data_IF_329627679374
#
_entry.id   IF_329627679374
#
_cell.length_a   1.000
_cell.length_b   1.000
_cell.length_c   1.000
_cell.angle_alpha   90.00
_cell.angle_beta   90.00
_cell.angle_gamma   90.00
#
_symmetry.space_group_name_H-M   'P 1'
#
loop_
_entity.id
_entity.type
_entity.pdbx_description
1 polymer ?
#
# COMPACT_ATOMS: atom_id res chain seq x y z
N UNK A 1 13.32 -13.28 -19.42
CA UNK A 1 14.14 -14.58 -19.93
C UNK A 1 13.70 -15.11 -21.47
N UNK A 2 13.03 -14.43 -22.45
CA UNK A 2 13.00 -15.23 -23.54
C UNK A 2 13.43 -14.07 -24.33
N UNK A 3 14.75 -12.84 -24.50
CA UNK A 3 14.78 -12.42 -25.35
C UNK A 3 16.47 -13.10 -25.50
N UNK A 4 16.92 -13.31 -24.57
CA UNK A 4 18.60 -13.74 -24.63
C UNK A 4 18.11 -15.14 -26.02
N UNK A 5 17.21 -15.77 -25.65
CA UNK A 5 17.24 -17.43 -26.46
C UNK A 5 17.09 -17.15 -27.97
N UNK A 6 16.42 -16.44 -28.18
CA UNK A 6 15.99 -15.95 -29.73
C UNK A 6 17.32 -14.91 -30.50
N UNK A 7 18.47 -14.40 -29.86
CA UNK A 7 19.56 -13.65 -30.19
C UNK A 7 20.36 -14.95 -30.41
N UNK A 8 20.34 -15.81 -29.81
CA UNK A 8 21.81 -17.06 -29.31
C UNK A 8 20.78 -18.25 -30.92
N UNK A 9 20.28 -18.51 -31.08
CA UNK A 9 19.15 -18.97 -32.30
C UNK A 9 19.60 -18.15 -33.37
N UNK A 10 19.60 -17.16 -33.54
CA UNK A 10 19.85 -16.07 -34.81
C UNK A 10 21.50 -16.00 -35.00
N UNK A 11 22.27 -15.54 -34.37
CA UNK A 11 23.84 -16.11 -34.12
C UNK A 11 24.28 -17.78 -34.39
N UNK A 12 23.85 -18.63 -34.26
CA UNK A 12 23.70 -20.16 -34.26
C UNK A 12 23.39 -20.38 -36.00
N UNK A 13 22.43 -19.67 -36.18
CA UNK A 13 21.60 -20.17 -37.86
C UNK A 13 22.75 -19.40 -39.04
N UNK A 14 23.12 -17.82 -38.58
CA UNK A 14 23.98 -17.40 -39.54
C UNK A 14 25.87 -18.16 -39.58
N UNK A 15 25.50 -18.60 -38.39
CA UNK A 15 27.21 -19.70 -38.13
C UNK A 15 26.90 -20.44 -39.09
N UNK A 16 26.05 -21.29 -39.52
CA UNK A 16 25.57 -21.82 -39.90
C UNK A 16 25.60 -22.19 -41.41
N UNK A 17 24.84 -20.81 -41.62
CA UNK A 17 24.79 -20.54 -42.80
C UNK A 17 26.09 -19.64 -43.65
N UNK A 18 26.71 -19.01 -42.99
CA UNK A 18 28.24 -18.76 -43.79
C UNK A 18 29.09 -20.52 -44.01
N UNK A 19 29.27 -20.88 -42.45
CA UNK A 19 29.71 -21.90 -42.70
C UNK A 19 29.34 -23.19 -44.54
N UNK A 20 28.16 -22.91 -44.95
CA UNK A 20 27.60 -23.76 -45.80
C UNK A 20 27.82 -22.65 -47.51
N UNK A 21 27.69 -21.59 -46.73
CA UNK A 21 28.12 -20.28 -47.75
C UNK A 21 29.81 -20.91 -48.38
N UNK A 22 30.91 -20.94 -47.37
CA UNK A 22 31.82 -21.47 -47.75
C UNK A 22 31.98 -22.63 -48.47
N UNK A 23 31.73 -23.57 -47.85
CA UNK A 23 31.42 -25.00 -48.45
C UNK A 23 30.79 -24.61 -49.77
N UNK A 24 29.72 -24.11 -50.25
CA UNK A 24 29.36 -23.97 -51.72
C UNK A 24 30.33 -23.32 -52.57
N UNK A 25 31.04 -22.05 -52.15
CA UNK A 25 32.35 -21.64 -52.95
C UNK A 25 33.58 -22.63 -52.90
N UNK A 26 34.02 -22.83 -51.95
CA UNK A 26 34.75 -24.52 -52.01
C UNK A 26 34.93 -25.48 -53.05
N UNK A 27 33.40 -25.60 -53.54
CA UNK A 27 32.77 -26.61 -54.36
C UNK A 27 32.82 -26.12 -55.89
N UNK A 28 32.25 -24.69 -56.08
CA UNK A 28 32.57 -24.19 -57.08
C UNK A 28 33.71 -23.98 -57.74
N UNK A 29 35.22 -23.53 -56.24
CA UNK A 29 36.30 -23.58 -57.00
C UNK A 29 36.49 -24.92 -57.72
N UNK A 30 36.25 -25.73 -56.86
CA UNK A 30 36.79 -27.40 -57.06
C UNK A 30 36.28 -27.96 -58.25
N UNK A 31 34.75 -27.22 -59.00
CA UNK A 31 34.65 -27.31 -60.27
C UNK A 31 35.04 -26.48 -60.97
N UNK A 32 35.73 -25.44 -61.18
CA UNK A 32 36.11 -24.55 -62.00
C UNK A 32 37.83 -24.95 -62.20
N UNK A 33 38.46 -25.57 -61.36
CA UNK A 33 40.10 -26.25 -61.71
C UNK A 33 40.11 -27.58 -62.10
N UNK A 34 38.49 -27.87 -62.13
CA UNK A 34 39.17 -29.72 -62.98
C UNK A 34 38.75 -29.47 -64.46
N UNK A 35 39.81 -29.54 -65.09
CA UNK A 35 39.08 -30.01 -66.48
C UNK A 35 38.65 -30.83 -67.33
N UNK A 36 37.31 -30.85 -66.97
CA UNK A 36 36.62 -32.10 -67.05
C UNK A 36 36.49 -32.52 -68.60
N UNK A 37 37.67 -33.64 -69.02
CA UNK A 37 37.48 -34.34 -69.71
C UNK A 37 36.77 -35.54 -69.59
N UNK A 38 35.94 -36.41 -68.47
CA UNK A 38 35.48 -37.51 -68.33
C UNK A 38 34.20 -36.90 -68.17
N UNK A 39 32.77 -37.29 -69.19
CA UNK A 39 31.94 -36.74 -69.07
C UNK A 39 31.03 -37.67 -68.04
N UNK A 40 31.45 -38.67 -67.38
CA UNK A 40 30.96 -39.28 -65.96
C UNK A 40 30.72 -38.07 -64.66
N UNK A 41 31.73 -37.19 -64.93
CA UNK A 41 32.39 -36.30 -63.62
C UNK A 41 31.73 -35.21 -64.00
N UNK A 42 31.30 -34.94 -64.87
CA UNK A 42 31.00 -33.87 -65.80
C UNK A 42 29.04 -33.56 -65.28
N UNK A 43 28.57 -34.76 -65.22
CA UNK A 43 27.64 -35.18 -64.69
C UNK A 43 27.11 -35.33 -63.39
N UNK A 44 27.95 -35.53 -62.51
CA UNK A 44 28.48 -35.49 -61.42
C UNK A 44 28.20 -34.42 -60.53
N UNK A 45 28.88 -33.64 -61.52
CA UNK A 45 29.44 -32.00 -60.57
C UNK A 45 27.74 -31.43 -60.96
N UNK A 46 27.42 -31.57 -62.76
CA UNK A 46 25.92 -30.90 -62.93
C UNK A 46 24.79 -31.08 -61.81
N UNK A 47 24.92 -32.56 -61.25
CA UNK A 47 23.95 -32.87 -60.01
C UNK A 47 24.11 -32.32 -58.63
N UNK A 48 25.46 -32.09 -58.35
CA UNK A 48 26.08 -31.31 -57.44
C UNK A 48 25.40 -29.64 -57.24
N UNK A 49 25.82 -29.27 -58.92
CA UNK A 49 25.93 -27.63 -59.05
C UNK A 49 24.35 -27.62 -58.50
N UNK A 50 23.48 -28.84 -58.98
CA UNK A 50 21.44 -28.72 -58.75
C UNK A 50 21.11 -28.83 -57.88
N UNK A 51 21.86 -29.60 -56.81
CA UNK A 51 21.88 -29.66 -55.53
C UNK A 51 21.97 -28.49 -54.50
N UNK A 52 23.20 -27.81 -54.90
CA UNK A 52 23.68 -26.64 -54.25
C UNK A 52 23.00 -25.64 -54.92
N UNK A 53 22.36 -25.28 -55.81
CA UNK A 53 21.59 -24.31 -56.22
C UNK A 53 20.10 -24.20 -55.54
N UNK A 54 19.86 -25.87 -55.14
CA UNK A 54 18.22 -26.13 -54.42
C UNK A 54 18.58 -25.30 -52.90
N UNK A 55 19.77 -25.81 -52.71
CA UNK A 55 20.13 -25.21 -50.74
C UNK A 55 20.25 -24.10 -51.15
N UNK A 56 20.78 -23.39 -51.61
CA UNK A 56 20.91 -21.76 -51.86
C UNK A 56 19.48 -20.96 -51.88
N UNK A 57 18.71 -21.96 -52.99
CA UNK A 57 17.49 -21.03 -52.91
C UNK A 57 16.55 -21.10 -51.81
N UNK A 58 16.34 -22.51 -50.67
CA UNK A 58 16.09 -22.74 -49.42
C UNK A 58 17.12 -21.53 -48.84
N UNK A 59 18.29 -21.59 -48.79
CA UNK A 59 18.52 -20.54 -47.60
C UNK A 59 17.97 -19.34 -47.98
N UNK A 60 18.21 -18.56 -48.77
CA UNK A 60 17.61 -17.32 -48.77
C UNK A 60 16.31 -17.11 -48.68
N UNK A 61 14.72 -18.43 -48.91
CA UNK A 61 13.77 -17.87 -48.43
C UNK A 61 13.86 -17.95 -47.27
N UNK A 62 14.73 -18.28 -46.51
CA UNK A 62 14.76 -18.73 -45.48
C UNK A 62 14.94 -17.58 -44.26
N UNK A 63 16.38 -16.96 -45.08
CA UNK A 63 16.89 -15.91 -44.39
C UNK A 63 15.75 -14.22 -45.09
N UNK A 64 15.01 -14.48 -46.12
CA UNK A 64 13.66 -13.77 -45.55
C UNK A 64 12.96 -13.67 -44.42
N UNK A 65 12.41 -15.29 -44.41
CA UNK A 65 11.43 -15.10 -43.35
C UNK A 65 11.97 -14.81 -42.27
N UNK A 66 13.10 -15.32 -42.00
CA UNK A 66 13.81 -14.45 -40.67
C UNK A 66 13.93 -12.97 -40.24
N UNK A 67 14.21 -12.50 -41.25
CA UNK A 67 14.13 -11.17 -41.51
C UNK A 67 12.87 -10.40 -41.41
N UNK A 68 12.20 -11.18 -41.83
CA UNK A 68 10.16 -10.40 -41.70
C UNK A 68 9.78 -10.98 -40.32
N UNK A 69 10.17 -11.93 -39.77
CA UNK A 69 9.90 -12.81 -38.53
C UNK A 69 10.99 -11.62 -37.32
N UNK A 70 12.01 -11.04 -37.65
CA UNK A 70 12.55 -10.25 -36.85
C UNK A 70 12.20 -8.65 -36.90
N UNK A 71 11.80 -8.38 -37.97
CA UNK A 71 11.10 -7.21 -38.01
C UNK A 71 9.84 -7.33 -36.96
N UNK A 72 9.05 -8.18 -37.05
CA UNK A 72 7.60 -8.43 -36.57
C UNK A 72 8.02 -8.39 -34.87
N UNK A 73 8.68 -8.71 -34.64
CA UNK A 73 9.39 -9.75 -33.06
C UNK A 73 10.06 -8.09 -32.69
N UNK A 74 10.84 -7.76 -33.31
CA UNK A 74 11.25 -6.53 -33.10
C UNK A 74 10.03 -5.17 -33.04
N UNK A 75 9.10 -5.58 -33.84
CA UNK A 75 7.93 -3.85 -33.62
C UNK A 75 6.69 -4.70 -32.76
N UNK A 76 6.49 -5.89 -32.34
CA UNK A 76 5.67 -6.48 -31.12
C UNK A 76 6.59 -5.99 -29.42
N UNK A 77 7.86 -6.20 -29.57
CA UNK A 77 8.39 -5.89 -28.65
C UNK A 77 8.60 -4.36 -27.91
N UNK A 78 8.71 -3.67 -29.14
CA UNK A 78 8.71 -2.09 -28.39
C UNK A 78 6.90 -2.17 -28.68
N UNK A 79 5.66 -2.09 -29.11
CA UNK A 79 4.59 -2.33 -28.66
C UNK A 79 4.30 -2.70 -27.04
N UNK A 80 5.03 -4.12 -26.66
CA UNK A 80 4.53 -4.17 -25.62
C UNK A 80 5.44 -3.79 -24.43
N UNK A 81 6.67 -2.68 -24.77
CA UNK A 81 7.66 -2.21 -24.05
C UNK A 81 6.63 -0.96 -23.49
N UNK A 82 5.94 -0.27 -24.27
CA UNK A 82 5.23 0.55 -24.89
C UNK A 82 3.75 0.75 -23.46
N UNK A 83 3.45 -0.31 -23.91
CA UNK A 83 1.89 -0.95 -23.21
C UNK A 83 2.53 -1.11 -21.87
N UNK A 84 3.63 -1.64 -21.52
CA UNK A 84 4.03 -2.03 -19.95
C UNK A 84 4.75 -0.98 -19.50
N UNK A 85 5.36 0.18 -20.15
CA UNK A 85 5.39 1.33 -19.53
C UNK A 85 4.23 2.46 -19.38
N UNK A 86 3.09 2.26 -19.87
CA UNK A 86 2.07 3.31 -19.85
C UNK A 86 1.01 2.32 -18.56
N UNK A 87 1.23 1.23 -18.64
CA UNK A 87 0.36 0.34 -17.71
C UNK A 87 1.55 0.83 -16.22
N UNK A 88 2.48 0.64 -16.31
CA UNK A 88 3.17 1.31 -14.94
C UNK A 88 3.30 2.87 -14.47
N UNK A 89 2.85 3.51 -15.17
CA UNK A 89 2.79 4.60 -15.33
C UNK A 89 0.91 5.03 -14.70
N UNK A 90 0.08 4.22 -15.21
CA UNK A 90 -0.94 4.07 -14.61
C UNK A 90 -1.33 3.70 -13.46
N UNK A 91 -0.49 2.66 -12.74
CA UNK A 91 -0.21 2.13 -11.39
C UNK A 91 0.54 2.59 -10.50
N UNK A 92 1.05 3.93 -11.09
CA UNK A 92 1.74 4.50 -9.98
C UNK A 92 1.01 5.75 -9.91
N UNK A 93 0.09 6.20 -10.50
CA UNK A 93 -0.77 7.19 -10.39
C UNK A 93 -2.00 6.89 -9.73
N UNK A 94 -2.33 5.50 -9.98
CA UNK A 94 -3.32 4.98 -9.06
C UNK A 94 -2.92 4.65 -7.78
N UNK A 95 -2.09 3.98 -7.61
CA UNK A 95 -1.01 4.16 -5.92
C UNK A 95 -1.34 5.68 -5.48
N UNK A 96 -0.58 6.46 -6.07
CA UNK A 96 -0.56 7.71 -5.24
C UNK A 96 -2.15 8.01 -4.64
N UNK A 97 -3.24 8.48 -5.94
CA UNK A 97 -4.35 8.48 -5.56
C UNK A 97 -5.08 7.34 -4.39
N UNK A 98 -4.41 6.21 -4.60
CA UNK A 98 -5.04 5.07 -3.16
C UNK A 98 -4.38 5.81 -2.15
N UNK A 99 -3.00 5.70 -2.03
CA UNK A 99 -2.71 6.58 -1.09
C UNK A 99 -2.85 7.82 0.08
N UNK A 100 -3.59 8.94 -1.17
CA UNK A 100 -3.54 10.09 -0.82
C UNK A 100 -5.87 10.10 -0.29
N UNK A 101 -5.99 9.17 -1.10
CA UNK A 101 -7.66 8.90 -0.30
C UNK A 101 -7.89 8.25 0.95
N UNK A 102 -6.56 7.49 0.88
CA UNK A 102 -5.94 6.42 2.38
C UNK A 102 -6.04 7.74 3.49
N UNK A 103 -5.15 8.32 2.89
CA UNK A 103 -5.11 9.14 3.95
C UNK A 103 -5.92 10.47 4.60
N UNK A 104 -6.74 10.60 3.36
CA UNK A 104 -7.98 11.82 3.64
C UNK A 104 -9.04 10.86 4.16
N UNK A 105 -9.41 9.62 4.49
CA UNK A 105 -10.19 8.76 5.05
C UNK A 105 -9.94 8.60 6.16
N UNK A 106 -8.29 8.47 6.61
CA UNK A 106 -8.18 7.77 7.96
C UNK A 106 -8.31 9.33 8.60
N UNK A 107 -8.28 10.91 8.41
CA UNK A 107 -8.16 11.88 8.94
C UNK A 107 -9.49 12.25 9.43
N UNK A 108 -10.39 12.06 7.83
CA UNK A 108 -12.05 11.63 8.52
C UNK A 108 -12.87 10.97 9.21
N UNK A 109 -12.15 9.99 9.51
CA UNK A 109 -12.71 8.60 9.77
C UNK A 109 -12.39 8.78 11.75
N UNK A 110 -11.67 9.95 12.25
CA UNK A 110 -11.70 10.37 13.35
C UNK A 110 -12.75 10.64 14.29
N UNK A 111 -12.86 10.36 15.15
CA UNK A 111 -14.27 10.35 16.03
C UNK A 111 -14.20 11.55 16.82
N UNK A 112 -14.69 12.83 16.36
CA UNK A 112 -14.74 13.97 17.61
C UNK A 112 -15.85 13.75 18.54
N UNK A 113 -15.61 14.81 19.76
CA UNK A 113 -16.57 15.02 20.27
C UNK A 113 -16.93 16.72 20.67
N UNK A 114 -18.48 16.39 20.86
CA UNK A 114 -18.57 17.84 21.66
C UNK A 114 -19.38 17.83 22.81
N UNK A 115 -19.59 18.92 23.17
CA UNK A 115 -20.15 19.40 24.63
C UNK A 115 -19.43 18.72 25.77
N UNK A 116 -18.24 18.35 25.85
CA UNK A 116 -17.52 18.07 26.99
C UNK A 116 -17.88 18.81 28.35
N UNK A 117 -18.38 18.54 29.17
CA UNK A 117 -18.46 19.16 30.59
C UNK A 117 -18.27 18.26 31.36
N UNK A 118 -18.24 18.82 32.91
CA UNK A 118 -17.96 17.94 33.91
C UNK A 118 -18.93 18.66 35.09
N UNK A 119 -19.44 18.21 35.99
CA UNK A 119 -20.18 18.64 37.49
C UNK A 119 -20.00 17.65 38.50
N UNK A 120 -19.41 18.26 39.78
CA UNK A 120 -19.35 17.87 40.96
C UNK A 120 -20.99 17.14 41.40
N UNK A 121 -20.71 15.88 42.14
CA UNK A 121 -21.99 15.50 43.07
C UNK A 121 -21.75 15.44 44.11
N UNK A 122 -22.49 15.64 45.47
CA UNK A 122 -22.53 15.25 46.66
C UNK A 122 -23.35 14.06 47.02
N UNK A 123 -23.21 13.44 47.87
CA UNK A 123 -23.76 12.64 48.61
C UNK A 123 -25.57 12.11 48.41
N UNK A 124 -25.66 13.07 47.91
CA UNK A 124 -27.56 13.03 47.67
C UNK A 124 -27.77 13.42 46.43
N UNK A 125 -26.62 13.40 45.53
CA UNK A 125 -27.11 13.04 44.19
C UNK A 125 -27.33 14.17 44.02
N UNK A 126 -26.75 15.88 43.81
CA UNK A 126 -27.07 17.28 44.14
C UNK A 126 -25.37 17.75 43.42
N UNK A 127 -25.79 18.57 42.67
CA UNK A 127 -24.89 19.47 41.86
C UNK A 127 -24.07 20.12 42.95
N UNK A 128 -22.91 20.28 43.21
CA UNK A 128 -21.91 21.22 44.14
C UNK A 128 -21.09 21.46 43.77
N UNK A 129 -20.75 22.39 44.28
CA UNK A 129 -19.35 23.11 44.10
C UNK A 129 -18.37 23.23 45.54
N UNK A 130 -18.86 23.11 46.16
CA UNK A 130 -18.10 22.68 47.54
C UNK A 130 -17.06 21.25 47.23
N UNK A 131 -15.97 21.53 47.35
CA UNK A 131 -14.75 20.32 47.62
C UNK A 131 -15.29 19.70 48.48
N UNK A 132 -15.48 19.81 49.75
CA UNK A 132 -15.91 19.13 51.32
C UNK A 132 -16.99 18.50 50.91
N UNK A 133 -17.43 18.45 50.01
CA UNK A 133 -18.81 17.77 49.83
C UNK A 133 -19.04 16.62 48.52
N UNK A 134 -18.14 17.12 48.12
CA UNK A 134 -18.09 16.29 46.60
C UNK A 134 -17.82 14.70 46.60
N UNK A 135 -18.39 13.31 46.60
CA UNK A 135 -18.33 12.92 46.24
C UNK A 135 -17.70 11.63 44.84
N UNK A 136 -18.47 12.52 43.68
CA UNK A 136 -17.99 12.47 42.48
C UNK A 136 -18.51 13.13 42.19
N UNK A 137 -17.17 12.96 40.63
CA UNK A 137 -17.39 13.75 39.61
C UNK A 137 -18.55 13.00 38.05
N UNK A 138 -18.98 13.58 37.68
CA UNK A 138 -19.37 13.21 36.09
C UNK A 138 -19.13 14.46 34.92
N UNK A 139 -18.47 13.48 34.03
CA UNK A 139 -18.07 14.06 32.89
C UNK A 139 -19.08 13.60 31.61
N UNK A 140 -19.80 14.30 30.80
CA UNK A 140 -20.41 14.28 30.01
C UNK A 140 -20.31 15.19 28.68
N UNK A 141 -19.93 14.44 27.54
CA UNK A 141 -20.08 14.58 26.21
C UNK A 141 -20.59 13.78 25.09
N UNK A 142 -20.80 14.23 23.95
CA UNK A 142 -21.62 13.97 22.66
C UNK A 142 -20.50 13.36 21.72
N UNK A 143 -20.42 12.15 21.10
CA UNK A 143 -19.84 11.81 20.32
C UNK A 143 -20.69 12.08 19.08
N UNK A 144 -19.58 12.82 18.50
CA UNK A 144 -20.56 13.06 17.09
C UNK A 144 -20.18 12.35 15.94
N UNK A 145 -21.32 13.00 15.12
CA UNK A 145 -22.06 11.62 13.81
C UNK A 145 -20.99 11.56 13.00
N UNK A 146 -20.44 10.03 12.22
CA UNK A 146 -19.73 10.24 11.70
C UNK A 146 -19.08 9.00 10.42
N UNK A 147 -20.17 9.01 9.01
CA UNK A 147 -19.76 7.56 9.11
C UNK A 147 -18.87 7.22 8.19
N UNK A 148 -17.76 7.79 8.05
CA UNK A 148 -16.44 6.97 8.15
C UNK A 148 -15.76 6.74 8.88
N UNK A 149 -16.48 6.42 9.93
CA UNK A 149 -15.22 6.90 11.73
C UNK A 149 -15.73 4.74 11.76
N UNK A 150 -14.93 3.76 11.96
CA UNK A 150 -15.39 2.33 12.81
C UNK A 150 -16.66 2.25 13.36
N UNK A 151 -17.30 1.46 13.12
CA UNK A 151 -18.51 0.79 13.76
C UNK A 151 -17.72 -0.13 14.47
N UNK A 152 -18.42 0.06 16.17
CA UNK A 152 -18.51 -0.78 16.93
C UNK A 152 -17.73 -0.29 18.04
N UNK A 153 -17.36 -0.92 19.43
CA UNK A 153 -17.02 -0.48 20.62
C UNK A 153 -16.23 0.61 21.43
N UNK A 154 -16.56 1.39 21.31
CA UNK A 154 -15.60 2.93 21.13
C UNK A 154 -14.96 2.73 22.80
N UNK A 155 -13.92 2.67 23.17
CA UNK A 155 -13.74 3.03 24.89
C UNK A 155 -13.25 4.95 24.63
N UNK A 156 -14.27 5.62 25.89
CA UNK A 156 -13.74 7.03 25.86
C UNK A 156 -13.26 7.13 27.77
N UNK A 157 -11.62 7.32 26.98
CA UNK A 157 -11.08 7.94 28.79
C UNK A 157 -10.90 9.52 28.87
N UNK A 158 -11.03 9.24 30.10
CA UNK A 158 -11.26 10.60 31.28
C UNK A 158 -9.67 10.67 31.80
N UNK A 159 -9.48 11.90 31.88
CA UNK A 159 -8.08 11.84 32.84
C UNK A 159 -8.39 13.49 33.36
N UNK A 160 -8.54 13.48 34.33
CA UNK A 160 -8.65 14.48 35.96
C UNK A 160 -8.03 14.80 36.35
N UNK A 161 -7.35 15.94 36.34
CA UNK A 161 -5.67 16.50 36.63
C UNK A 161 -6.45 17.29 37.76
N UNK A 162 -6.35 17.39 39.84
CA UNK A 162 -6.53 18.56 40.38
C UNK A 162 -5.60 19.54 40.54
N UNK A 163 -6.17 20.73 40.84
CA UNK A 163 -5.50 22.13 41.25
C UNK A 163 -3.91 22.21 41.07
N UNK A 164 -3.66 20.93 41.85
CA UNK A 164 -1.81 20.88 41.77
C UNK A 164 -1.13 20.45 40.45
N UNK A 165 -2.25 19.81 39.39
CA UNK A 165 -2.03 18.95 38.38
C UNK A 165 -1.73 17.78 38.16
N UNK A 166 -2.17 16.94 39.83
CA UNK A 166 -2.13 16.15 39.91
C UNK A 166 -2.93 14.82 39.17
N UNK A 167 -2.77 13.83 39.03
CA UNK A 167 -3.66 13.15 38.34
C UNK A 167 -4.78 12.07 38.88
N UNK A 168 -5.69 12.00 39.55
CA UNK A 168 -6.90 11.41 40.09
C UNK A 168 -6.77 10.17 39.66
N UNK A 169 -6.82 9.01 40.16
CA UNK A 169 -7.02 7.91 40.03
C UNK A 169 -7.85 7.47 40.96
N UNK A 170 -8.71 6.28 40.61
CA UNK A 170 -9.38 5.26 41.61
C UNK A 170 -8.45 4.13 41.68
N UNK A 171 -9.17 3.12 42.01
CA UNK A 171 -8.16 1.43 42.74
C UNK A 171 -7.96 0.82 41.63
N UNK A 172 -8.82 1.34 40.52
CA UNK A 172 -9.45 0.51 39.03
C UNK A 172 -8.24 1.69 38.06
N UNK A 173 -6.73 1.32 37.83
CA UNK A 173 -6.01 2.11 37.17
C UNK A 173 -6.18 1.43 35.51
N UNK A 174 -6.90 2.15 34.94
CA UNK A 174 -6.56 2.28 33.38
C UNK A 174 -5.92 2.33 32.57
N UNK A 175 -4.79 2.01 32.16
CA UNK A 175 -3.89 2.59 31.09
C UNK A 175 -4.51 2.36 29.45
N UNK A 176 -3.94 3.25 28.64
CA UNK A 176 -4.48 3.58 27.45
C UNK A 176 -3.23 3.82 26.73
N UNK A 177 -2.94 3.71 25.28
CA UNK A 177 -2.12 4.25 24.07
C UNK A 177 -2.79 5.07 23.39
N UNK A 178 -2.13 6.41 23.67
CA UNK A 178 -2.52 7.80 22.54
C UNK A 178 -1.32 8.22 21.85
N UNK A 179 -1.38 8.30 20.58
CA UNK A 179 -0.31 8.73 19.75
C UNK A 179 0.90 7.98 20.19
N UNK A 180 1.47 6.92 20.31
CA UNK A 180 2.42 5.92 20.66
C UNK A 180 3.06 6.09 22.35
N UNK A 181 2.44 7.14 23.35
CA UNK A 181 2.39 7.12 24.52
C UNK A 181 1.18 6.41 25.34
N UNK A 182 1.82 5.68 26.16
CA UNK A 182 0.98 4.90 27.34
C UNK A 182 0.81 5.86 28.24
N UNK A 183 -0.77 6.11 28.46
CA UNK A 183 -1.20 7.04 29.65
C UNK A 183 -1.99 6.03 30.58
N UNK A 184 -2.22 7.50 31.88
CA UNK A 184 -3.50 6.57 32.53
C UNK A 184 -4.07 7.35 32.79
N UNK A 185 -5.73 6.56 32.70
CA UNK A 185 -7.15 7.16 32.71
C UNK A 185 -7.18 7.60 34.47
N UNK A 186 -7.86 8.80 34.59
CA UNK A 186 -9.20 8.51 36.11
C UNK A 186 -10.06 7.78 35.63
N UNK A 187 -10.32 7.55 34.56
CA UNK A 187 -12.23 6.96 34.70
C UNK A 187 -12.13 6.41 33.38
N UNK A 188 -12.72 5.40 32.67
CA UNK A 188 -13.32 5.04 31.32
C UNK A 188 -14.38 4.74 31.20
N UNK A 189 -15.22 4.56 29.98
CA UNK A 189 -16.41 4.26 29.30
C UNK A 189 -16.02 3.68 27.74
N UNK A 190 -17.06 2.28 27.80
CA UNK A 190 -17.19 1.59 26.69
C UNK A 190 -18.44 2.05 25.98
N UNK A 191 -18.52 2.81 24.34
CA UNK A 191 -20.16 2.69 23.89
C UNK A 191 -20.25 1.86 22.96
N UNK A 192 -21.25 1.43 22.25
CA UNK A 192 -20.87 1.10 21.01
C UNK A 192 -21.72 2.37 19.98
N UNK A 193 -20.56 2.77 19.23
CA UNK A 193 -20.52 3.64 18.12
C UNK A 193 -21.00 2.62 16.81
N UNK A 194 -22.37 3.11 16.27
CA UNK A 194 -22.75 2.88 14.93
C UNK A 194 -22.38 4.35 13.59
N UNK A 195 -21.79 4.83 13.91
CA UNK A 195 -21.55 6.00 13.11
C UNK A 195 -22.63 7.25 13.48
N UNK A 196 -23.73 7.50 14.14
CA UNK A 196 -24.47 8.41 14.92
C UNK A 196 -23.66 8.76 15.96
N UNK A 197 -24.80 10.23 16.34
CA UNK A 197 -24.65 10.67 17.54
C UNK A 197 -24.84 9.53 18.50
N UNK A 198 -23.69 9.59 19.91
CA UNK A 198 -23.95 9.53 21.19
C UNK A 198 -23.72 9.82 22.34
N UNK A 199 -24.44 10.05 23.20
CA UNK A 199 -24.10 10.86 24.54
C UNK A 199 -23.86 9.85 25.42
N UNK A 200 -22.92 10.31 26.36
CA UNK A 200 -21.96 9.47 26.95
C UNK A 200 -21.87 10.45 28.11
N UNK A 201 -21.78 9.83 29.39
CA UNK A 201 -21.53 9.83 30.87
C UNK A 201 -20.66 9.19 31.41
N UNK A 202 -19.48 9.60 32.02
CA UNK A 202 -18.43 8.86 32.35
C UNK A 202 -18.02 9.32 33.60
N UNK A 203 -18.57 8.41 35.02
CA UNK A 203 -18.07 9.17 36.41
C UNK A 203 -17.43 8.68 36.39
N UNK A 204 -16.28 9.15 37.54
CA UNK A 204 -15.41 9.21 38.27
C UNK A 204 -15.90 9.74 39.48
N UNK A 205 -15.47 7.67 40.60
CA UNK A 205 -16.19 7.33 41.82
C UNK A 205 -14.32 7.24 42.83
N UNK A 206 -14.68 6.81 44.12
CA UNK A 206 -13.73 6.44 44.80
C UNK A 206 -12.44 7.40 44.94
N UNK A 207 -12.47 8.68 44.87
CA UNK A 207 -11.28 9.61 45.30
C UNK A 207 -11.79 10.14 46.63
N UNK A 208 -10.45 9.71 47.10
CA UNK A 208 -10.57 9.84 48.64
C UNK A 208 -11.02 11.45 49.15
N UNK A 209 -10.22 12.25 48.68
CA UNK A 209 -10.93 14.12 48.86
C UNK A 209 -10.92 14.59 48.09
N UNK A 210 -11.71 15.40 47.99
CA UNK A 210 -11.24 16.99 46.43
C UNK A 210 -10.62 18.13 47.31
N UNK A 211 -9.80 18.71 46.68
CA UNK A 211 -9.27 20.27 47.31
C UNK A 211 -10.20 21.41 46.38
N UNK A 212 -10.45 22.54 47.17
CA UNK A 212 -10.68 23.81 46.46
C UNK A 212 -9.58 24.15 45.28
N UNK A 213 -10.48 24.30 44.30
CA UNK A 213 -9.23 25.26 42.76
C UNK A 213 -10.12 24.42 41.55
N UNK A 214 -9.35 24.88 40.59
CA UNK A 214 -9.34 24.57 39.23
C UNK A 214 -9.20 22.84 38.92
N UNK A 215 -10.01 21.61 38.69
CA UNK A 215 -9.77 20.48 37.89
C UNK A 215 -9.85 20.96 36.51
N UNK A 216 -8.83 20.17 36.04
CA UNK A 216 -8.50 20.22 34.35
C UNK A 216 -8.99 19.04 34.43
N UNK A 217 -10.09 18.80 33.35
CA UNK A 217 -10.76 17.31 32.74
C UNK A 217 -10.54 17.10 31.14
N UNK A 218 -9.74 16.54 30.90
CA UNK A 218 -9.30 16.28 29.26
C UNK A 218 -10.21 14.61 29.06
N UNK A 219 -10.66 14.31 27.99
CA UNK A 219 -11.17 13.19 27.33
C UNK A 219 -10.15 12.96 25.94
N UNK A 220 -10.44 11.64 25.83
CA UNK A 220 -9.79 10.68 24.87
C UNK A 220 -10.35 9.71 24.13
N UNK A 221 -10.18 9.46 23.10
CA UNK A 221 -9.82 7.62 22.73
C UNK A 221 -8.58 7.35 22.34
N UNK A 222 -7.94 6.62 22.31
CA UNK A 222 -7.09 5.56 21.25
C UNK A 222 -6.54 6.41 20.49
N UNK A 223 -7.64 6.92 20.00
CA UNK A 223 -7.00 7.44 17.48
C UNK A 223 -7.15 9.04 18.25
N UNK A 224 -8.01 9.46 19.41
CA UNK A 224 -8.10 10.93 18.71
C UNK A 224 -8.08 11.68 20.63
N UNK A 225 -7.93 13.01 20.80
CA UNK A 225 -8.24 13.62 21.87
C UNK A 225 -9.56 14.76 21.37
N UNK A 226 -10.44 14.32 22.17
CA UNK A 226 -11.60 14.47 22.37
C UNK A 226 -12.13 16.09 22.75
N UNK A 227 -11.52 16.35 23.89
CA UNK A 227 -11.61 17.64 24.08
C UNK A 227 -10.87 17.83 25.60
N UNK A 228 -11.50 19.16 26.35
CA UNK A 228 -11.00 19.64 27.50
C UNK A 228 -11.76 20.71 28.21
N UNK A 229 -12.54 20.39 29.28
CA UNK A 229 -13.06 21.20 30.07
C UNK A 229 -12.52 21.65 31.66
N UNK A 230 -12.89 22.35 32.18
CA UNK A 230 -12.91 22.79 33.81
C UNK A 230 -13.42 22.70 34.89
N UNK A 231 -13.47 22.61 35.73
CA UNK A 231 -14.52 22.56 37.08
C UNK A 231 -13.56 23.32 37.85
N UNK A 232 -14.62 24.65 38.25
CA UNK A 232 -13.81 25.39 39.67
C UNK A 232 -14.96 24.54 41.05
N UNK A 233 -14.07 24.14 41.92
CA UNK A 233 -14.54 23.44 42.91
C UNK A 233 -13.93 24.62 44.06
N UNK A 234 -15.00 24.88 44.94
CA UNK A 234 -14.97 25.94 46.45
C UNK A 234 -14.45 25.36 47.74
#
# INVERSE_FOLDING_TARGET
MCIRDSSSDYASINSQLDSSKEEVNQLIERIQKTEATNRRKMRQYEKELGTLRSIMRNYIVQIDSLNTLNHKLTADAAAARREAAESRAENADLKGQVENLSGQVAAGSVIKSRGLSVAAYNASDKVTDRSSRVVRLLASLSLVENDLAPKGPVRVYLRVKDPDGILLTNSTQTSFSFNGQTMVASASREVDYEGKEVDLSIYLNDIPSYQSGIYTVEAYTSQAFLGKTELLLR
#
